data_IF_620678513125
#
_entry.id   IF_620678513125
#
_cell.length_a   1.000
_cell.length_b   1.000
_cell.length_c   1.000
_cell.angle_alpha   90.00
_cell.angle_beta   90.00
_cell.angle_gamma   90.00
#
_symmetry.space_group_name_H-M   'P 1'
#
loop_
_entity.id
_entity.type
_entity.pdbx_description
1 polymer ?
#
# COMPACT_ATOMS: atom_id res chain seq x y z
N UNK A 1 -19.14 5.55 10.70
CA UNK A 1 -19.35 5.38 9.39
C UNK A 1 -19.32 5.55 8.36
N UNK A 2 -19.70 7.19 8.38
CA UNK A 2 -19.63 7.62 6.88
C UNK A 2 -17.79 7.67 6.90
N UNK A 3 -17.18 7.73 7.48
CA UNK A 3 -15.77 7.65 7.41
C UNK A 3 -14.96 6.53 6.81
N UNK A 4 -15.87 5.73 7.03
CA UNK A 4 -15.52 4.24 6.82
C UNK A 4 -15.84 4.46 5.14
N UNK A 5 -16.98 5.12 4.82
CA UNK A 5 -17.46 4.91 3.48
C UNK A 5 -16.56 5.79 2.84
N UNK A 6 -16.33 6.88 2.94
CA UNK A 6 -15.09 7.53 2.07
C UNK A 6 -13.91 6.86 2.19
N UNK A 7 -13.62 5.90 3.04
CA UNK A 7 -12.06 5.16 3.09
C UNK A 7 -12.40 3.66 2.18
N UNK A 8 -13.83 3.57 2.43
CA UNK A 8 -13.98 2.50 1.18
C UNK A 8 -13.51 2.59 -0.17
N UNK A 9 -13.47 4.18 -1.04
CA UNK A 9 -13.30 4.19 -1.63
C UNK A 9 -11.98 3.43 -2.17
N UNK A 10 -11.48 3.10 -1.18
CA UNK A 10 -10.18 2.48 -1.13
C UNK A 10 -10.11 1.09 -1.90
N UNK A 11 -9.60 0.07 -2.68
CA UNK A 11 -9.64 -0.81 -3.74
C UNK A 11 -8.08 -1.66 -3.18
N UNK A 12 -8.23 -2.87 -3.19
CA UNK A 12 -6.95 -3.33 -3.19
C UNK A 12 -6.92 -3.27 -4.44
N UNK A 13 -5.98 -3.21 -4.49
CA UNK A 13 -4.69 -3.38 -5.91
C UNK A 13 -3.69 -5.12 -5.86
N UNK A 14 -2.99 -4.68 -4.97
CA UNK A 14 -2.16 -5.73 -4.53
C UNK A 14 -1.90 -6.89 -3.23
N UNK A 15 -1.59 -7.88 -2.99
CA UNK A 15 -0.92 -8.80 -1.72
C UNK A 15 0.20 -9.24 -1.83
N UNK A 16 0.68 -8.75 -0.87
CA UNK A 16 1.85 -10.02 -0.74
C UNK A 16 1.92 -10.25 0.51
N UNK A 17 1.81 -11.81 0.62
CA UNK A 17 1.99 -12.68 1.86
C UNK A 17 3.51 -12.77 1.95
N UNK A 18 3.66 -12.83 3.34
CA UNK A 18 4.45 -13.12 4.06
C UNK A 18 4.72 -14.55 4.58
N UNK A 19 3.81 -14.84 5.31
CA UNK A 19 3.63 -16.02 5.83
C UNK A 19 1.66 -16.44 5.86
N UNK A 20 1.58 -17.48 6.80
CA UNK A 20 0.03 -17.99 6.67
C UNK A 20 -0.75 -17.12 7.26
N UNK A 21 -0.24 -15.82 8.12
CA UNK A 21 -1.28 -15.45 8.78
C UNK A 21 -0.93 -13.65 8.06
N UNK A 22 0.58 -13.35 7.75
CA UNK A 22 0.68 -11.92 7.88
C UNK A 22 0.98 -11.45 6.00
N UNK A 23 0.29 -10.48 5.62
CA UNK A 23 0.71 -9.92 4.20
C UNK A 23 0.36 -8.21 4.39
N UNK A 24 1.56 -8.18 3.40
CA UNK A 24 1.04 -6.76 2.80
C UNK A 24 0.00 -6.14 1.58
N UNK A 25 -0.76 -5.34 2.33
CA UNK A 25 -1.88 -5.18 1.11
C UNK A 25 -2.05 -4.16 0.67
N UNK A 26 -1.67 -3.82 -0.47
CA UNK A 26 -1.39 -2.38 -1.55
C UNK A 26 -2.89 -2.15 -1.96
N UNK A 27 -3.74 -0.88 -1.52
CA UNK A 27 -4.76 -0.36 -1.79
C UNK A 27 -4.78 1.16 -2.55
N UNK A 28 -5.65 1.39 -3.20
CA UNK A 28 -5.74 2.87 -3.75
C UNK A 28 -7.02 3.28 -3.56
N UNK A 29 -6.83 4.62 -3.60
CA UNK A 29 -8.48 5.15 -3.59
C UNK A 29 -8.51 7.10 -3.16
N UNK A 30 -9.00 7.50 -2.85
CA UNK A 30 -9.20 8.34 -2.96
C UNK A 30 -9.51 9.09 -1.28
N UNK A 31 -9.08 10.16 -0.94
CA UNK A 31 -9.31 10.50 0.24
C UNK A 31 -9.11 12.10 0.74
N UNK A 32 -10.05 12.71 0.57
CA UNK A 32 -10.18 14.26 0.89
C UNK A 32 -10.21 14.48 -0.20
N UNK A 33 -10.24 14.20 -1.63
CA UNK A 33 -10.12 14.28 -2.76
C UNK A 33 -8.78 14.14 -3.27
N UNK A 34 -8.16 13.74 -2.52
CA UNK A 34 -6.64 13.75 -3.08
C UNK A 34 -6.35 11.66 -3.15
N UNK A 35 -5.90 11.45 -4.24
CA UNK A 35 -5.55 10.08 -4.97
C UNK A 35 -4.57 9.50 -4.20
N UNK A 36 -4.37 9.04 -3.28
CA UNK A 36 -3.53 7.97 -2.40
C UNK A 36 -3.74 6.69 -2.99
N UNK A 37 -2.02 5.95 -1.85
CA UNK A 37 -1.89 4.60 -2.04
C UNK A 37 -1.47 4.49 -0.53
N UNK A 38 -1.83 3.00 -0.15
CA UNK A 38 -1.72 2.84 1.06
C UNK A 38 -1.35 1.55 0.62
N UNK A 39 -0.05 1.50 1.64
CA UNK A 39 0.90 -0.04 1.87
C UNK A 39 0.49 -0.17 3.32
N UNK A 40 -0.12 -1.21 3.66
CA UNK A 40 0.24 -1.97 5.17
C UNK A 40 -0.05 -3.28 5.21
N UNK A 41 0.19 -3.47 6.59
CA UNK A 41 0.57 -4.61 6.83
C UNK A 41 -1.04 -5.57 7.56
N UNK A 42 -1.21 -6.42 6.97
CA UNK A 42 -2.71 -7.17 7.82
C UNK A 42 -2.04 -8.42 8.33
N UNK A 43 -3.05 -8.37 8.90
CA UNK A 43 -2.49 -9.90 10.32
C UNK A 43 -3.80 -10.39 10.63
N UNK A 44 -3.49 -12.02 10.09
CA UNK A 44 -5.18 -12.20 9.66
C UNK A 44 -6.31 -11.61 9.17
N UNK A 45 -5.95 -11.13 7.79
CA UNK A 45 -7.12 -10.93 7.02
C UNK A 45 -7.29 -9.22 7.73
N UNK A 46 -7.06 -8.38 8.81
CA UNK A 46 -7.51 -7.64 9.30
C UNK A 46 -5.87 -5.95 9.46
N UNK A 47 -6.40 -5.12 8.75
CA UNK A 47 -5.46 -3.80 8.70
C UNK A 47 -4.41 -3.87 9.65
N UNK A 48 -3.71 -3.43 10.01
CA UNK A 48 -2.75 -3.06 11.11
C UNK A 48 -2.30 -1.64 10.63
N UNK A 49 -2.02 -1.12 11.92
CA UNK A 49 -0.98 -0.18 12.21
C UNK A 49 0.39 0.28 11.45
N UNK A 50 0.48 -0.68 11.22
CA UNK A 50 2.28 -0.83 10.41
C UNK A 50 1.59 -0.11 8.84
N UNK A 51 2.01 0.64 8.29
CA UNK A 51 2.33 0.62 7.26
C UNK A 51 2.22 2.27 6.58
N UNK A 52 1.88 2.73 5.62
CA UNK A 52 2.06 4.02 5.31
C UNK A 52 1.25 4.27 4.32
N UNK A 53 0.96 5.77 3.95
CA UNK A 53 -0.10 6.36 3.14
C UNK A 53 0.16 7.21 2.25
N UNK A 54 0.63 7.24 0.94
CA UNK A 54 1.33 8.36 0.00
C UNK A 54 0.05 8.78 -0.75
N UNK A 55 0.89 10.18 -1.57
CA UNK A 55 -0.42 10.39 -2.58
C UNK A 55 0.98 10.24 -3.22
N UNK A 56 0.27 9.99 -5.17
CA UNK A 56 0.21 9.59 -5.99
C UNK A 56 1.97 9.86 -6.15
N UNK A 57 2.17 11.06 -6.42
CA UNK A 57 3.48 11.66 -6.54
C UNK A 57 4.59 10.95 -5.37
N UNK A 58 4.40 10.53 -4.09
CA UNK A 58 4.97 9.98 -3.48
C UNK A 58 5.28 9.12 -3.86
N UNK A 59 4.34 8.31 -4.03
CA UNK A 59 4.04 6.74 -4.78
C UNK A 59 4.96 6.62 -5.90
N UNK A 60 5.46 7.38 -6.94
CA UNK A 60 6.10 7.62 -7.76
C UNK A 60 7.83 7.51 -7.63
N UNK A 61 7.78 8.25 -6.67
CA UNK A 61 8.91 8.43 -5.89
C UNK A 61 9.46 6.95 -5.21
N UNK A 62 8.83 6.62 -4.19
CA UNK A 62 8.78 5.54 -3.82
C UNK A 62 8.89 4.16 -5.04
N UNK A 63 8.23 4.22 -5.82
CA UNK A 63 8.18 3.31 -6.95
C UNK A 63 9.90 3.12 -7.61
N UNK A 64 10.05 4.38 -7.89
CA UNK A 64 11.96 4.99 -8.62
C UNK A 64 12.34 4.02 -7.33
N UNK A 65 12.75 4.57 -6.25
CA UNK A 65 13.84 3.84 -5.11
C UNK A 65 13.63 2.50 -5.04
N UNK A 66 12.54 1.74 -5.29
CA UNK A 66 12.29 0.38 -5.03
C UNK A 66 12.83 -0.28 -6.37
N UNK A 67 12.79 -0.02 -7.59
CA UNK A 67 12.76 0.02 -9.03
C UNK A 67 14.17 -0.31 -9.06
N UNK A 68 14.94 0.85 -8.56
CA UNK A 68 16.62 0.82 -8.73
C UNK A 68 17.30 -0.01 -7.63
N UNK A 69 16.70 -0.15 -6.49
CA UNK A 69 17.47 -1.24 -5.56
C UNK A 69 17.05 -2.35 -6.10
N UNK A 70 15.75 -2.53 -6.17
CA UNK A 70 15.86 -4.20 -6.85
C UNK A 70 16.50 -4.79 -8.13
N UNK A 71 16.94 -3.65 -8.97
CA UNK A 71 17.78 -4.07 -10.13
C UNK A 71 19.21 -4.64 -9.84
N UNK A 72 19.75 -3.53 -9.44
CA UNK A 72 20.87 -3.86 -8.70
C UNK A 72 21.01 -5.13 -8.08
N UNK A 73 20.01 -5.44 -6.69
CA UNK A 73 20.29 -6.29 -5.96
C UNK A 73 20.18 -7.91 -7.30
N UNK A 74 19.34 -7.76 -8.25
CA UNK A 74 19.15 -8.50 -9.43
C UNK A 74 20.00 -8.59 -10.01
N UNK A 75 20.98 -7.70 -10.40
CA UNK A 75 22.47 -8.31 -11.09
C UNK A 75 23.64 -8.78 -10.40
N UNK A 76 23.58 -8.56 -9.62
CA UNK A 76 24.36 -9.42 -8.59
C UNK A 76 23.81 -10.95 -8.61
#
# INVERSE_FOLDING_TARGET
>A
VDELKEDTGLKVVGRVPRNATEEVVVTTGRYKLIDVLDIRWYKDNKPSYKGIRVNIEEAQLLYAILKRELEVNKNE
#
